data_IF_479758183172
#
_entry.id   IF_479758183172
#
_cell.length_a   1.000
_cell.length_b   1.000
_cell.length_c   1.000
_cell.angle_alpha   90.00
_cell.angle_beta   90.00
_cell.angle_gamma   90.00
#
_symmetry.space_group_name_H-M   'P 1'
#
loop_
_entity.id
_entity.type
_entity.pdbx_description
1 polymer ?
#
# COMPACT_ATOMS: atom_id res chain seq x y z
N UNK A 1 -6.86 7.74 11.58
CA UNK A 1 -8.09 7.06 11.86
C UNK A 1 -8.11 6.18 10.63
N UNK A 2 -9.06 6.55 9.80
CA UNK A 2 -9.08 5.72 8.43
C UNK A 2 -7.99 4.46 7.91
N UNK A 3 -6.99 4.95 7.85
CA UNK A 3 -5.74 4.07 7.45
C UNK A 3 -5.82 2.52 8.47
N UNK A 4 -5.43 3.19 9.83
CA UNK A 4 -6.03 1.66 10.42
C UNK A 4 -7.25 1.15 10.52
N UNK A 5 -8.21 1.61 10.35
CA UNK A 5 -9.11 0.62 10.09
C UNK A 5 -9.25 0.26 8.96
N UNK A 6 -8.75 0.51 7.52
CA UNK A 6 -8.28 -0.26 6.34
C UNK A 6 -7.20 -1.81 6.63
N UNK A 7 -6.62 -1.36 7.62
CA UNK A 7 -5.43 -2.44 8.11
C UNK A 7 -5.94 -3.65 8.71
N UNK A 8 -7.05 -3.28 9.20
CA UNK A 8 -7.77 -3.51 9.98
C UNK A 8 -8.25 -4.64 9.44
N UNK A 9 -9.12 -4.26 8.04
CA UNK A 9 -10.14 -4.78 7.91
C UNK A 9 -9.55 -5.77 6.84
N UNK A 10 -8.40 -5.60 6.37
CA UNK A 10 -7.45 -6.62 5.38
C UNK A 10 -7.07 -7.81 6.71
N UNK A 11 -6.80 -7.55 8.25
CA UNK A 11 -6.00 -8.55 9.19
C UNK A 11 -7.60 -9.61 9.47
N UNK A 12 -8.69 -9.01 9.65
CA UNK A 12 -9.78 -9.95 9.82
C UNK A 12 -10.46 -10.81 8.74
N UNK A 13 -10.26 -10.15 7.09
CA UNK A 13 -11.04 -10.59 6.79
C UNK A 13 -10.32 -11.54 5.50
N UNK A 14 -9.31 -11.22 5.32
CA UNK A 14 -8.09 -12.07 4.72
C UNK A 14 -8.46 -13.56 4.49
N UNK A 15 -8.52 -13.96 5.81
CA UNK A 15 -8.23 -15.72 6.22
C UNK A 15 -9.82 -16.29 5.74
N UNK A 16 -11.24 -15.50 5.77
CA UNK A 16 -12.16 -16.04 5.29
C UNK A 16 -12.45 -15.95 3.49
N UNK A 17 -11.76 -14.83 2.89
CA UNK A 17 -11.60 -14.50 1.90
C UNK A 17 -10.39 -15.32 0.87
N UNK A 18 -9.69 -15.80 1.20
CA UNK A 18 -8.87 -16.86 1.08
C UNK A 18 -9.74 -17.97 0.93
N UNK A 19 -10.26 -18.95 1.91
CA UNK A 19 -11.08 -19.84 2.29
C UNK A 19 -11.90 -19.99 1.24
N UNK A 20 -12.80 -18.93 1.44
CA UNK A 20 -14.37 -19.41 0.06
C UNK A 20 -14.14 -19.04 -1.00
N UNK A 21 -13.42 -17.37 -1.28
CA UNK A 21 -12.94 -17.10 -2.84
C UNK A 21 -11.87 -17.47 -3.68
N UNK A 22 -11.09 -17.73 -2.61
CA UNK A 22 -9.29 -17.66 -3.21
C UNK A 22 -8.84 -16.52 -3.29
N UNK A 23 -8.91 -15.27 -2.64
CA UNK A 23 -8.66 -14.49 -2.77
C UNK A 23 -7.34 -13.77 -1.69
N UNK A 24 -6.31 -13.42 -2.34
CA UNK A 24 -4.90 -12.79 -1.40
C UNK A 24 -5.20 -11.63 -0.78
N UNK A 25 -5.70 -11.40 -0.24
CA UNK A 25 -6.06 -9.91 0.44
C UNK A 25 -4.50 -9.34 1.26
N UNK A 26 -4.58 -8.52 0.79
CA UNK A 26 -3.19 -7.39 1.48
C UNK A 26 -3.37 -6.26 1.76
N UNK A 27 -2.53 -5.52 2.65
CA UNK A 27 -2.41 -4.06 3.11
C UNK A 27 -1.26 -3.64 2.44
N UNK A 28 -0.87 -2.74 1.82
CA UNK A 28 0.10 -2.60 0.95
C UNK A 28 0.60 -0.69 1.92
N UNK A 29 2.12 -0.47 2.09
CA UNK A 29 2.37 1.02 2.41
C UNK A 29 2.96 1.17 0.91
N UNK A 30 2.05 2.39 0.31
CA UNK A 30 3.19 3.05 -0.95
C UNK A 30 4.24 3.86 -0.48
N UNK A 31 4.28 4.08 0.51
CA UNK A 31 5.17 5.15 1.10
C UNK A 31 4.72 6.63 1.08
N UNK A 32 5.93 7.20 1.01
CA UNK A 32 5.70 9.08 0.72
C UNK A 32 6.11 9.22 -0.68
N UNK A 33 4.55 9.39 -1.49
CA UNK A 33 4.54 9.62 -2.54
C UNK A 33 3.48 10.62 -3.34
N UNK A 34 2.82 11.14 -2.41
CA UNK A 34 2.36 12.50 -2.81
C UNK A 34 2.47 13.72 -1.35
N UNK A 35 2.05 14.78 -1.79
CA UNK A 35 2.08 15.74 -0.56
C UNK A 35 0.63 15.78 -0.39
N UNK A 36 0.64 15.81 0.76
CA UNK A 36 -1.40 15.86 1.62
C UNK A 36 -1.00 17.52 2.04
N UNK A 37 -0.38 18.63 1.74
CA UNK A 37 -0.76 19.68 2.26
C UNK A 37 -1.60 20.51 1.54
N UNK A 38 -2.26 21.25 2.11
CA UNK A 38 -3.35 22.17 1.43
C UNK A 38 -2.97 22.40 -0.16
N UNK A 39 -3.44 22.79 -0.95
CA UNK A 39 -3.54 23.20 -2.46
C UNK A 39 -2.66 23.94 -2.55
N UNK A 40 -2.74 24.91 -2.55
CA UNK A 40 -2.14 26.53 -2.20
C UNK A 40 -0.92 26.36 -1.84
N UNK A 41 -0.85 25.60 -0.70
CA UNK A 41 0.82 25.58 -0.11
C UNK A 41 1.44 24.10 -0.89
N UNK A 42 1.21 23.60 -1.41
CA UNK A 42 1.64 22.30 -2.12
C UNK A 42 2.43 22.90 -3.40
N UNK A 43 0.99 23.87 -3.93
CA UNK A 43 1.57 24.04 -5.48
C UNK A 43 2.95 25.10 -5.61
N UNK A 44 2.83 25.73 -4.31
CA UNK A 44 4.30 26.95 -3.86
C UNK A 44 5.19 26.23 -3.73
N UNK A 45 5.09 24.83 -2.87
CA UNK A 45 6.36 24.16 -2.33
C UNK A 45 6.70 23.49 -3.65
N UNK A 46 5.97 23.11 -4.38
CA UNK A 46 6.16 22.81 -5.44
C UNK A 46 7.20 23.41 -6.75
N UNK A 47 6.97 24.86 -6.71
CA UNK A 47 7.61 25.60 -7.24
C UNK A 47 8.88 25.63 -6.71
N UNK A 48 9.06 25.87 -5.66
CA UNK A 48 10.43 25.82 -5.05
C UNK A 48 11.35 24.71 -5.34
N UNK A 49 10.97 23.59 -6.24
CA UNK A 49 11.62 22.38 -6.64
C UNK A 49 10.99 21.04 -5.25
N UNK A 50 10.60 21.13 -4.31
CA UNK A 50 10.29 20.14 -3.44
C UNK A 50 9.27 19.20 -4.22
N UNK A 51 9.46 18.18 -3.76
CA UNK A 51 8.83 16.61 -4.16
C UNK A 51 8.82 15.30 -3.16
N UNK A 52 8.15 14.97 -2.95
CA UNK A 52 7.75 13.71 -1.83
C UNK A 52 8.94 12.73 -2.57
N UNK A 53 9.79 12.11 -1.80
CA UNK A 53 10.69 11.09 -1.84
C UNK A 53 10.28 9.93 -2.77
N UNK A 54 9.30 9.30 -2.84
CA UNK A 54 9.02 8.25 -3.87
C UNK A 54 8.01 8.85 -5.14
N UNK A 55 7.87 8.83 -6.17
CA UNK A 55 7.16 8.76 -7.10
C UNK A 55 5.74 8.22 -7.04
N UNK A 56 4.93 8.38 -8.59
CA UNK A 56 3.78 7.19 -8.79
C UNK A 56 3.99 6.19 -8.83
N UNK A 57 4.98 5.72 -9.75
CA UNK A 57 5.83 4.73 -10.57
C UNK A 57 6.28 3.82 -9.25
N UNK A 58 6.77 4.27 -8.57
CA UNK A 58 7.36 3.59 -6.87
C UNK A 58 5.99 3.19 -5.87
N UNK A 59 5.43 3.99 -6.12
CA UNK A 59 3.90 3.29 -5.01
C UNK A 59 3.30 2.78 -6.22
N UNK A 60 3.15 2.63 -6.91
CA UNK A 60 2.19 1.75 -7.65
C UNK A 60 2.87 0.27 -8.01
N UNK A 61 4.55 0.06 -8.37
CA UNK A 61 5.50 -0.70 -7.92
C UNK A 61 4.74 -1.46 -6.74
N UNK A 62 4.80 -1.02 -5.77
CA UNK A 62 4.60 -1.18 -4.34
C UNK A 62 3.24 -2.00 -4.25
N UNK A 63 2.37 -1.63 -5.06
CA UNK A 63 0.92 -1.95 -4.92
C UNK A 63 0.61 -3.08 -5.84
N UNK A 64 1.51 -3.14 -6.90
CA UNK A 64 1.59 -4.27 -7.77
C UNK A 64 2.55 -5.78 -7.25
N UNK A 65 3.63 -5.73 -6.44
CA UNK A 65 4.47 -6.36 -5.87
C UNK A 65 3.77 -7.84 -5.46
N UNK A 66 2.35 -7.46 -4.78
CA UNK A 66 1.69 -9.05 -4.13
C UNK A 66 1.35 -9.70 -5.56
N UNK A 67 0.20 -8.54 -5.96
CA UNK A 67 -0.06 -9.52 -7.71
C UNK A 67 0.72 -10.47 -8.27
N UNK A 68 2.54 -9.84 -8.64
CA UNK A 68 3.11 -10.65 -9.01
C UNK A 68 3.14 -11.56 -8.33
N UNK A 69 3.59 -11.62 -7.20
CA UNK A 69 4.33 -12.85 -6.07
C UNK A 69 3.16 -14.09 -6.31
N UNK A 70 1.98 -13.47 -6.03
CA UNK A 70 0.56 -14.42 -6.34
C UNK A 70 0.54 -15.42 -7.68
N UNK A 71 0.96 -14.40 -8.74
CA UNK A 71 1.10 -15.39 -9.81
C UNK A 71 2.22 -15.99 -10.17
N UNK A 72 3.22 -16.20 -9.08
CA UNK A 72 4.27 -16.78 -9.07
C UNK A 72 4.19 -17.94 -8.02
N UNK A 73 2.86 -18.07 -7.75
CA UNK A 73 2.45 -19.30 -6.81
C UNK A 73 2.92 -18.83 -5.15
N UNK A 74 3.09 -17.59 -4.73
CA UNK A 74 3.39 -17.05 -3.24
C UNK A 74 1.97 -16.86 -2.79
N UNK A 75 1.40 -17.43 -1.83
CA UNK A 75 -0.09 -17.05 -0.93
C UNK A 75 0.75 -15.86 0.17
N UNK A 76 0.84 -14.97 -0.24
CA UNK A 76 0.62 -13.44 0.37
C UNK A 76 -0.53 -12.75 0.54
N UNK A 77 -0.80 -13.18 1.99
CA UNK A 77 -2.59 -12.62 2.53
C UNK A 77 -2.89 -12.70 3.81
N UNK A 78 -3.48 -11.67 4.49
CA UNK A 78 -3.29 -11.26 5.76
C UNK A 78 -1.95 -10.69 6.41
N UNK A 79 -1.81 -10.17 5.47
CA UNK A 79 -0.28 -9.21 6.02
C UNK A 79 -0.61 -7.70 5.37
N UNK A 80 0.58 -7.01 5.96
CA UNK A 80 0.98 -5.50 5.94
C UNK A 80 2.04 -5.80 5.67
N UNK A 81 2.14 -5.18 4.05
CA UNK A 81 3.86 -5.24 3.25
C UNK A 81 4.06 -3.39 3.64
N UNK A 82 5.54 -3.36 3.83
CA UNK A 82 6.22 -1.82 3.87
C UNK A 82 7.50 -2.43 3.69
N UNK A 83 7.82 -1.86 2.09
CA UNK A 83 9.41 -2.23 1.25
C UNK A 83 9.25 -3.64 0.26
N UNK A 84 8.05 -3.85 0.52
CA UNK A 84 7.91 -5.26 -0.40
C UNK A 84 8.10 -6.75 1.14
N UNK A 85 8.16 -6.02 2.17
CA UNK A 85 7.95 -7.44 3.04
C UNK A 85 6.76 -7.04 4.36
N UNK A 86 6.84 -8.37 5.19
CA UNK A 86 5.66 -8.25 5.77
C UNK A 86 6.20 -7.32 7.03
N UNK A 87 5.38 -6.55 7.48
CA UNK A 87 5.37 -5.64 8.43
C UNK A 87 4.35 -5.54 9.59
N UNK A 88 4.99 -5.67 10.84
CA UNK A 88 4.06 -5.32 12.08
C UNK A 88 2.86 -4.22 11.48
N UNK A 89 1.30 -4.66 12.01
CA UNK A 89 0.42 -3.44 11.85
C UNK A 89 0.88 -2.35 12.45
#
# INVERSE_FOLDING_TARGET
MAKAALNMMTRTSAGEMFETDKILMTAVDTGWITDERPHQEKLRIAAEGWHAPLDLVDGAARVYDPVVRGERGEDLYGCFVKDYEPSPW
#
